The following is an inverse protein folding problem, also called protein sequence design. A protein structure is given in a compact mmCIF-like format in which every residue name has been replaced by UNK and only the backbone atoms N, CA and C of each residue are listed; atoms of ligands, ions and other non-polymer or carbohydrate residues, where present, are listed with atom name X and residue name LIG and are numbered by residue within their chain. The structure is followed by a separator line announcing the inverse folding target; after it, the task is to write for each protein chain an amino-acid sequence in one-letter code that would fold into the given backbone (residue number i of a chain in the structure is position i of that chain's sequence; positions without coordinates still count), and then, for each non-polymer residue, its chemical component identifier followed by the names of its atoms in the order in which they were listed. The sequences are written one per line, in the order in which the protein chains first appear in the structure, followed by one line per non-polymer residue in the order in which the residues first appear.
data_IF_026630620427
#
_entry.id   IF_026630620427
#
_cell.length_a   1.000
_cell.length_b   1.000
_cell.length_c   1.000
_cell.angle_alpha   90.00
_cell.angle_beta   90.00
_cell.angle_gamma   90.00
#
_symmetry.space_group_name_H-M   'P 1'
#
loop_
_entity.id
_entity.type
_entity.pdbx_description
1 polymer ?
#
# COMPACT_ATOMS: atom_id res chain seq x y z
N UNK A 1 32.35 -29.63 -7.58
CA UNK A 1 31.27 -28.80 -7.10
C UNK A 1 30.70 -29.96 -7.83
N UNK A 2 29.62 -31.16 -7.46
CA UNK A 2 28.63 -31.61 -8.02
C UNK A 2 26.78 -31.38 -7.92
N UNK A 3 26.00 -31.08 -8.99
CA UNK A 3 25.32 -31.10 -9.17
C UNK A 3 24.10 -30.71 -7.39
N UNK A 4 24.34 -31.53 -7.23
CA UNK A 4 23.51 -31.74 -6.04
C UNK A 4 24.32 -30.79 -4.79
N UNK A 5 25.40 -30.65 -4.46
CA UNK A 5 25.91 -29.69 -3.71
C UNK A 5 25.71 -28.24 -3.77
N UNK A 6 25.61 -28.03 -5.31
CA UNK A 6 24.94 -26.60 -5.82
C UNK A 6 23.93 -26.62 -5.59
N UNK A 7 23.32 -27.41 -5.74
CA UNK A 7 21.37 -27.42 -5.14
C UNK A 7 21.16 -27.19 -3.89
N UNK A 8 21.85 -27.69 -3.02
CA UNK A 8 21.76 -27.70 -1.77
C UNK A 8 22.25 -26.57 -0.96
N UNK A 9 23.50 -26.08 -1.63
CA UNK A 9 23.57 -24.24 -1.11
C UNK A 9 22.73 -23.56 -2.10
N UNK A 10 22.35 -23.55 -2.88
CA UNK A 10 21.19 -22.72 -3.36
C UNK A 10 20.11 -22.76 -2.42
N UNK A 11 19.42 -23.88 -2.04
CA UNK A 11 18.50 -23.86 -0.87
C UNK A 11 18.56 -23.54 0.25
N UNK A 12 19.77 -23.89 0.60
CA UNK A 12 20.32 -23.39 2.19
C UNK A 12 19.95 -22.03 2.12
N UNK A 13 20.84 -21.28 1.06
CA UNK A 13 21.35 -19.67 1.31
C UNK A 13 20.03 -19.17 0.88
N UNK A 14 19.72 -19.42 -0.22
CA UNK A 14 18.32 -18.68 -0.84
C UNK A 14 17.04 -18.60 -0.47
N UNK A 15 16.99 -20.14 -0.43
CA UNK A 15 15.30 -19.73 0.26
C UNK A 15 15.29 -19.86 1.41
N UNK A 16 16.28 -20.29 2.56
CA UNK A 16 16.11 -19.98 3.91
C UNK A 16 16.10 -18.36 4.15
N UNK A 17 16.88 -17.80 3.33
CA UNK A 17 16.99 -15.67 3.46
C UNK A 17 15.63 -15.47 3.45
N UNK A 18 14.39 -15.96 2.41
CA UNK A 18 13.34 -15.41 1.89
C UNK A 18 12.34 -16.19 2.65
N UNK A 19 12.67 -17.28 3.01
CA UNK A 19 11.70 -17.68 4.02
C UNK A 19 11.73 -16.61 5.57
N UNK A 20 12.99 -16.30 5.82
CA UNK A 20 13.30 -15.67 7.21
C UNK A 20 12.60 -13.74 6.61
N UNK A 21 12.95 -13.34 5.74
CA UNK A 21 11.74 -12.10 5.15
C UNK A 21 10.49 -11.88 4.91
N UNK A 22 10.17 -13.79 4.56
CA UNK A 22 8.49 -13.52 5.49
C UNK A 22 8.08 -13.54 6.48
N UNK A 23 9.00 -14.56 7.31
CA UNK A 23 8.63 -14.12 8.31
C UNK A 23 8.62 -12.71 9.04
N UNK A 24 9.32 -12.15 9.05
CA UNK A 24 10.04 -11.07 9.66
C UNK A 24 8.62 -9.90 9.13
N UNK A 25 8.86 -10.20 7.37
CA UNK A 25 7.32 -9.04 7.16
C UNK A 25 6.32 -9.49 7.85
N UNK A 26 5.38 -10.43 8.05
CA UNK A 26 4.34 -11.01 8.69
C UNK A 26 4.38 -10.83 9.62
N UNK A 27 5.77 -10.47 10.74
CA UNK A 27 5.32 -10.45 12.17
C UNK A 27 5.25 -9.10 11.85
N UNK A 28 5.70 -7.68 11.39
CA UNK A 28 5.94 -6.67 11.04
C UNK A 28 4.28 -5.81 10.60
N UNK A 29 3.73 -6.92 9.50
CA UNK A 29 2.42 -6.97 9.12
C UNK A 29 1.07 -6.84 10.46
N UNK A 30 1.60 -7.90 11.60
CA UNK A 30 0.59 -8.19 12.42
C UNK A 30 0.60 -7.05 13.43
N UNK A 31 2.11 -6.56 13.42
CA UNK A 31 2.25 -5.69 13.96
C UNK A 31 1.45 -4.05 14.15
N UNK A 32 1.56 -4.39 12.33
CA UNK A 32 1.11 -3.15 11.93
C UNK A 32 -0.65 -2.97 11.64
N UNK A 33 -1.08 -4.11 11.79
CA UNK A 33 -2.73 -4.53 12.03
C UNK A 33 -2.75 -4.06 13.90
N UNK A 34 -2.49 -4.29 14.66
CA UNK A 34 -2.70 -3.59 15.68
C UNK A 34 -2.59 -1.99 16.24
N UNK A 35 -1.63 -1.71 15.82
CA UNK A 35 -1.24 0.00 15.32
C UNK A 35 -2.59 0.40 14.84
N UNK A 36 -3.02 -0.10 13.87
CA UNK A 36 -4.18 0.59 12.56
C UNK A 36 -5.31 0.14 13.72
N UNK A 37 -5.59 -0.80 14.51
CA UNK A 37 -6.62 -1.02 15.34
C UNK A 37 -6.33 0.15 16.49
N UNK A 38 -5.31 0.12 17.24
CA UNK A 38 -5.52 1.26 18.32
C UNK A 38 -5.45 2.64 18.30
N UNK A 39 -4.87 2.88 16.50
CA UNK A 39 -5.27 4.53 16.29
C UNK A 39 -6.73 4.67 15.65
N UNK A 40 -7.37 3.67 15.34
CA UNK A 40 -9.00 3.76 14.97
C UNK A 40 -9.52 3.89 15.88
N UNK A 41 -9.13 3.63 17.38
CA UNK A 41 -9.78 3.16 18.57
C UNK A 41 -9.89 5.02 18.71
N UNK A 42 -8.41 5.44 18.98
CA UNK A 42 -8.22 6.71 20.09
C UNK A 42 -8.55 7.02 18.94
N UNK A 43 -8.69 7.52 17.75
CA UNK A 43 -9.47 8.63 16.70
C UNK A 43 -11.02 8.66 16.73
N UNK A 44 -11.52 7.98 16.82
CA UNK A 44 -12.89 7.33 17.15
C UNK A 44 -13.50 8.16 18.49
N UNK A 45 -12.75 7.98 19.30
CA UNK A 45 -13.09 8.28 20.80
C UNK A 45 -12.90 9.75 20.62
N UNK A 46 -12.01 10.52 19.99
CA UNK A 46 -11.79 11.89 19.74
C UNK A 46 -13.02 12.76 18.74
N UNK A 47 -13.15 12.01 17.85
CA UNK A 47 -13.90 12.81 16.47
C UNK A 47 -15.52 11.75 16.57
N UNK A 48 -16.12 10.95 17.53
CA UNK A 48 -16.94 11.04 17.47
C UNK A 48 -17.82 11.51 18.43
N UNK A 49 -17.68 12.06 19.28
CA UNK A 49 -18.29 13.38 20.29
C UNK A 49 -18.83 14.54 19.42
N UNK A 50 -17.52 14.64 18.05
CA UNK A 50 -17.73 15.89 17.21
C UNK A 50 -18.69 15.91 16.31
N UNK A 51 -18.63 14.39 15.88
CA UNK A 51 -19.51 14.49 14.45
C UNK A 51 -19.61 12.95 14.63
N UNK A 52 -20.44 12.45 14.84
CA UNK A 52 -21.04 10.40 14.59
C UNK A 52 -21.19 10.05 13.28
N UNK A 53 -21.17 11.01 11.73
CA UNK A 53 -21.29 10.77 10.81
C UNK A 53 -19.87 10.83 10.22
N UNK A 54 -18.88 10.85 10.76
CA UNK A 54 -17.36 10.83 10.59
C UNK A 54 -17.09 9.48 11.48
N UNK A 55 -17.09 8.37 9.97
CA UNK A 55 -16.81 6.98 11.07
C UNK A 55 -15.23 6.75 10.66
N UNK A 56 -14.89 6.56 11.65
CA UNK A 56 -13.22 5.98 11.47
C UNK A 56 -13.13 4.02 12.11
N UNK A 57 -12.94 3.50 11.26
CA UNK A 57 -12.95 1.96 11.45
C UNK A 57 -11.83 1.22 10.79
N UNK A 58 -11.63 -0.04 11.60
CA UNK A 58 -10.31 -0.74 10.86
C UNK A 58 -11.61 -2.08 10.75
N UNK A 59 -10.51 -2.87 9.73
CA UNK A 59 -11.86 -4.06 9.49
C UNK A 59 -10.41 -5.06 8.79
N UNK A 60 -10.27 -6.17 9.64
CA UNK A 60 -9.25 -7.51 9.16
C UNK A 60 -9.67 -8.05 8.26
N UNK A 61 -9.03 -7.99 7.25
CA UNK A 61 -9.39 -8.93 6.27
C UNK A 61 -8.87 -10.38 6.04
N UNK A 62 -8.46 -10.93 7.28
CA UNK A 62 -7.84 -12.13 7.19
C UNK A 62 -6.07 -11.90 6.75
N UNK A 63 -5.34 -12.73 6.82
CA UNK A 63 -4.09 -12.97 7.29
C UNK A 63 -2.66 -12.12 6.25
N UNK A 64 -3.57 -11.15 4.89
CA UNK A 64 -2.78 -10.69 4.37
C UNK A 64 -2.91 -9.14 4.33
N UNK A 65 -4.52 -9.12 4.89
CA UNK A 65 -5.33 -7.68 4.63
C UNK A 65 -5.84 -6.89 5.81
N UNK A 66 -5.61 -5.57 5.61
CA UNK A 66 -6.59 -4.75 6.88
C UNK A 66 -6.94 -3.22 5.85
N UNK A 67 -8.33 -3.39 6.18
CA UNK A 67 -8.79 -2.14 6.08
C UNK A 67 -8.75 -0.81 6.72
N UNK A 68 -8.35 0.36 6.22
CA UNK A 68 -8.80 1.59 7.53
C UNK A 68 -9.48 2.34 6.91
N UNK A 69 -10.80 2.60 7.26
CA UNK A 69 -11.74 4.01 7.02
C UNK A 69 -11.31 5.16 7.76
N UNK A 70 -11.63 6.39 6.90
CA UNK A 70 -11.58 7.27 7.95
C UNK A 70 -12.35 8.04 6.55
N UNK A 71 -13.41 9.31 7.24
CA UNK A 71 -13.91 10.20 6.53
C UNK A 71 -14.44 10.13 5.48
N UNK A 72 -14.21 10.16 4.05
CA UNK A 72 -14.43 9.87 2.65
C UNK A 72 -13.18 8.40 2.15
N UNK A 73 -12.62 8.30 2.94
CA UNK A 73 -11.01 7.07 2.21
C UNK A 73 -10.98 6.37 2.86
N UNK A 74 -10.95 5.29 1.96
CA UNK A 74 -10.47 3.99 2.93
C UNK A 74 -8.93 3.44 2.37
N UNK A 75 -7.85 3.21 3.09
CA UNK A 75 -6.97 2.67 3.18
C UNK A 75 -6.30 1.37 3.12
N UNK A 76 -6.23 0.78 2.04
CA UNK A 76 -6.16 -1.23 2.31
C UNK A 76 -4.61 -0.96 2.26
N UNK A 77 -4.11 -1.62 3.45
CA UNK A 77 -2.90 -2.55 3.45
C UNK A 77 -3.09 -3.87 3.32
N UNK A 78 -1.93 -4.32 2.25
CA UNK A 78 -1.64 -5.23 1.62
C UNK A 78 -1.18 -6.17 1.64
N UNK A 79 0.16 -6.72 2.25
CA UNK A 79 1.38 -8.05 2.69
C UNK A 79 1.19 -8.93 1.34
N UNK A 80 2.25 -8.66 0.76
CA UNK A 80 2.40 -9.50 -0.63
C UNK A 80 2.89 -10.70 -0.13
N UNK A 81 2.45 -12.00 -0.30
CA UNK A 81 3.06 -13.63 -0.53
C UNK A 81 3.97 -13.69 -0.69
N UNK A 82 5.32 -13.39 -1.64
CA UNK A 82 6.30 -13.28 -2.35
C UNK A 82 7.85 -12.13 -1.35
N UNK A 83 8.12 -12.76 -1.84
CA UNK A 83 9.64 -11.86 -1.14
C UNK A 83 10.38 -10.88 -2.84
N UNK A 84 10.72 -10.12 -2.68
CA UNK A 84 11.03 -9.74 -3.59
C UNK A 84 12.26 -8.60 -3.79
N UNK A 85 13.49 -8.73 -5.07
CA UNK A 85 14.62 -8.01 -4.83
C UNK A 85 14.48 -6.77 -5.83
N UNK A 86 15.78 -6.33 -5.77
CA UNK A 86 16.05 -4.61 -6.60
C UNK A 86 16.65 -5.45 -8.10
N UNK A 87 16.22 -4.42 -9.44
CA UNK A 87 17.18 -4.75 -9.73
C UNK A 87 18.46 -4.26 -10.29
N UNK A 88 19.26 -4.57 -10.36
CA UNK A 88 20.71 -4.53 -10.45
C UNK A 88 21.22 -3.17 -10.46
N UNK A 89 20.77 -2.25 -11.31
CA UNK A 89 20.93 -0.69 -11.29
C UNK A 89 20.53 -0.24 -10.10
N UNK A 90 19.70 -0.59 -9.38
CA UNK A 90 18.68 -0.41 -7.96
C UNK A 90 20.11 0.68 -6.94
N UNK A 91 19.97 1.93 -6.56
CA UNK A 91 21.01 2.16 -5.31
C UNK A 91 20.95 1.33 -4.19
N UNK A 92 20.16 0.83 -3.61
CA UNK A 92 20.22 -0.43 -2.96
C UNK A 92 21.67 -1.54 -2.69
N UNK A 93 21.54 -1.55 -3.77
CA UNK A 93 23.47 -2.31 -3.98
C UNK A 93 24.66 -1.85 -4.03
N UNK A 94 24.58 -0.56 -4.20
CA UNK A 94 25.76 0.27 -3.67
C UNK A 94 25.88 0.54 -1.89
N UNK A 95 24.96 0.22 -1.36
CA UNK A 95 25.55 0.22 0.05
C UNK A 95 26.56 -0.81 0.77
N UNK A 96 27.12 -0.33 1.64
CA UNK A 96 27.76 -1.42 2.14
C UNK A 96 26.95 -2.42 2.45
N UNK A 97 25.59 -2.66 3.48
CA UNK A 97 25.44 -3.11 4.29
C UNK A 97 24.87 -4.41 3.23
N UNK A 98 24.42 -4.03 2.24
CA UNK A 98 24.13 -4.94 1.11
C UNK A 98 25.05 -5.95 0.28
N UNK A 99 26.03 -5.12 -0.04
CA UNK A 99 27.44 -5.98 -0.52
C UNK A 99 28.23 -6.50 0.55
N UNK A 100 28.30 -6.60 1.73
CA UNK A 100 28.55 -7.89 2.55
C UNK A 100 27.67 -9.07 2.59
N UNK A 101 26.33 -8.64 2.08
CA UNK A 101 25.51 -10.16 2.10
C UNK A 101 24.45 -9.23 1.57
N UNK A 102 24.44 -10.19 -0.01
CA UNK A 102 23.70 -9.83 -1.06
C UNK A 102 21.93 -10.32 -0.60
N UNK A 103 21.56 -11.17 0.07
CA UNK A 103 20.31 -11.39 0.44
C UNK A 103 19.31 -10.71 1.36
N UNK A 104 20.20 -9.84 1.95
CA UNK A 104 20.35 -8.16 2.66
C UNK A 104 18.88 -7.74 1.38
N UNK A 105 18.86 -7.48 0.17
CA UNK A 105 18.36 -6.87 -1.15
C UNK A 105 16.65 -7.79 -0.94
N UNK A 106 17.05 -8.92 -0.20
CA UNK A 106 15.30 -9.69 -0.55
C UNK A 106 14.24 -8.78 0.26
N UNK A 107 13.65 -8.18 0.29
CA UNK A 107 12.26 -7.80 1.05
C UNK A 107 10.78 -8.35 0.80
N UNK A 108 10.49 -8.50 1.98
CA UNK A 108 8.83 -8.37 2.00
C UNK A 108 7.97 -7.12 1.68
N UNK A 109 6.78 -7.19 1.53
CA UNK A 109 6.46 -5.76 1.02
C UNK A 109 4.78 -5.69 1.16
N UNK A 110 4.49 -4.61 1.88
CA UNK A 110 3.20 -4.20 2.24
C UNK A 110 3.04 -2.80 1.02
N UNK A 111 2.33 -3.21 0.38
CA UNK A 111 1.40 -2.11 -0.21
C UNK A 111 0.43 -1.53 0.33
N UNK A 112 0.63 -0.30 0.22
CA UNK A 112 -1.00 0.64 0.43
C UNK A 112 -1.60 1.56 -0.70
N UNK A 113 -2.82 1.08 -0.77
CA UNK A 113 -3.94 1.58 -1.58
C UNK A 113 -4.97 2.72 -1.08
N UNK A 114 -5.12 3.71 -1.61
CA UNK A 114 -5.90 4.48 -1.34
C UNK A 114 -7.21 4.55 -2.12
N UNK A 115 -8.40 4.15 -1.62
CA UNK A 115 -9.50 3.79 -2.67
C UNK A 115 -11.00 5.27 -1.89
N UNK A 116 -12.09 5.62 -2.32
CA UNK A 116 -12.79 6.27 -2.20
C UNK A 116 -13.71 5.16 -1.48
N UNK A 117 -14.78 5.67 -0.02
CA UNK A 117 -15.12 4.93 0.76
C UNK A 117 -16.82 4.60 0.28
N UNK A 118 -16.84 5.44 -0.43
CA UNK A 118 -18.40 4.93 -1.41
C UNK A 118 -18.04 3.87 -2.24
N UNK A 119 -17.17 3.99 -3.20
CA UNK A 119 -16.54 2.49 -3.97
C UNK A 119 -16.67 1.41 -3.14
N UNK A 120 -16.85 1.15 -1.59
CA UNK A 120 -17.10 0.21 -0.79
C UNK A 120 -18.41 0.00 -0.56
N UNK A 121 -19.50 1.65 -0.27
CA UNK A 121 -20.53 1.41 0.11
C UNK A 121 -21.62 1.20 -0.51
N UNK A 122 -21.51 1.00 -1.99
CA UNK A 122 -22.09 1.14 -2.82
C UNK A 122 -21.89 -0.15 -4.35
N UNK A 123 -20.81 -0.70 -4.04
CA UNK A 123 -19.87 -2.22 -4.26
C UNK A 123 -19.32 -1.55 -5.69
N UNK A 124 -19.23 -0.13 -5.53
CA UNK A 124 -18.82 0.04 -7.28
C UNK A 124 -17.32 -0.44 -7.79
N UNK A 125 -17.44 -2.00 -8.00
CA UNK A 125 -16.42 -2.75 -7.88
C UNK A 125 -15.31 -2.49 -9.75
N UNK A 126 -15.81 -1.37 -10.40
CA UNK A 126 -14.46 -0.80 -11.07
C UNK A 126 -14.27 0.54 -10.69
N UNK A 127 -13.80 1.14 -9.38
CA UNK A 127 -13.61 2.36 -9.06
C UNK A 127 -12.21 1.93 -8.98
N UNK A 128 -11.47 2.75 -9.19
CA UNK A 128 -9.69 2.66 -9.11
C UNK A 128 -9.35 3.40 -7.77
N UNK A 129 -8.56 2.46 -7.24
CA UNK A 129 -7.79 2.60 -6.46
C UNK A 129 -6.44 3.26 -6.42
N UNK A 130 -5.55 3.69 -6.10
CA UNK A 130 -4.32 4.25 -6.17
C UNK A 130 -3.31 3.31 -5.08
N UNK A 131 -1.95 3.07 -5.83
CA UNK A 131 -0.83 2.98 -4.08
C UNK A 131 -0.52 4.37 -4.43
N UNK A 132 -0.73 4.78 -3.02
CA UNK A 132 0.10 5.46 -2.67
C UNK A 132 1.51 5.40 -1.51
N UNK A 133 1.76 4.27 -1.38
CA UNK A 133 3.04 4.12 -0.61
C UNK A 133 2.97 2.38 -0.72
N UNK A 134 4.30 2.20 -0.50
CA UNK A 134 4.81 0.30 -0.07
C UNK A 134 6.07 0.58 1.29
N UNK A 135 5.91 -0.32 2.07
CA UNK A 135 6.96 -0.49 2.47
C UNK A 135 7.71 -1.47 2.25
N UNK A 136 9.03 -1.59 2.37
CA UNK A 136 10.10 -3.12 1.90
C UNK A 136 10.42 -3.31 3.64
N UNK A 137 10.47 -4.64 3.97
CA UNK A 137 11.30 -4.74 4.80
C UNK A 137 12.14 -6.14 4.57
N UNK A 138 13.11 -6.19 5.11
CA UNK A 138 14.47 -7.20 5.01
C UNK A 138 14.56 -7.81 6.11
N UNK A 139 15.03 -9.23 6.07
CA UNK A 139 14.99 -10.17 6.67
C UNK A 139 15.67 -9.92 8.42
N UNK A 140 16.70 -8.90 8.41
CA UNK A 140 17.05 -8.01 9.28
C UNK A 140 16.32 -7.13 10.02
N UNK A 141 15.31 -6.56 9.65
CA UNK A 141 14.20 -5.72 9.63
C UNK A 141 14.56 -4.69 9.56
N UNK A 142 15.34 -4.18 8.17
CA UNK A 142 15.69 -2.87 7.94
C UNK A 142 14.24 -2.95 6.95
N UNK A 143 14.56 -1.49 6.44
CA UNK A 143 13.29 -1.23 6.25
C UNK A 143 13.22 0.24 5.03
N UNK A 144 13.04 0.21 3.93
CA UNK A 144 12.36 1.83 3.49
C UNK A 144 10.83 1.92 2.80
N UNK A 145 10.39 2.91 2.40
CA UNK A 145 9.14 4.05 1.59
C UNK A 145 9.52 3.98 0.63
N UNK A 146 8.43 3.57 -0.17
CA UNK A 146 8.26 4.13 -1.54
C UNK A 146 7.05 4.63 -1.82
N UNK A 147 6.63 5.55 -1.95
CA UNK A 147 5.26 6.53 -2.92
C UNK A 147 5.50 7.64 -3.28
N UNK A 148 4.53 8.25 -3.12
CA UNK A 148 4.24 9.66 -3.66
C UNK A 148 4.37 10.79 -2.77
N UNK A 149 4.51 12.30 -3.21
CA UNK A 149 4.78 13.15 -1.91
C UNK A 149 5.69 12.74 -0.91
N UNK A 150 5.30 12.91 0.73
CA UNK A 150 5.97 12.75 1.81
C UNK A 150 6.65 11.41 1.74
N UNK A 151 6.16 10.79 1.49
CA UNK A 151 6.18 9.26 1.34
C UNK A 151 7.64 8.79 0.63
N UNK A 152 7.64 9.36 -0.46
CA UNK A 152 8.83 9.52 -1.27
C UNK A 152 10.42 9.34 -0.41
N UNK A 153 10.10 10.59 0.65
CA UNK A 153 11.02 10.82 1.68
C UNK A 153 11.06 10.22 3.03
N UNK A 154 10.05 9.50 3.61
CA UNK A 154 10.09 9.15 4.45
C UNK A 154 10.89 7.62 4.81
N UNK A 155 12.03 7.65 5.32
CA UNK A 155 13.07 6.65 5.62
C UNK A 155 13.48 6.14 4.13
N UNK A 156 14.54 6.35 4.17
CA UNK A 156 15.47 6.17 2.44
C UNK A 156 16.83 5.55 3.17
N UNK A 157 16.66 5.50 4.71
CA UNK A 157 18.40 5.00 5.33
C UNK A 157 18.49 3.72 5.35
N UNK A 158 18.14 2.78 4.37
CA UNK A 158 17.65 1.03 4.60
C UNK A 158 18.83 0.41 5.31
N UNK A 159 19.92 1.18 5.40
CA UNK A 159 21.62 0.49 5.90
C UNK A 159 21.00 0.99 7.79
N UNK A 160 20.11 1.84 8.00
CA UNK A 160 19.99 2.31 9.66
C UNK A 160 19.07 2.24 10.12
N UNK A 161 18.09 2.38 9.44
CA UNK A 161 16.13 2.00 9.66
C UNK A 161 15.78 0.68 9.99
N UNK A 162 15.62 0.69 11.06
CA UNK A 162 15.16 -0.24 11.82
C UNK A 162 13.56 0.03 12.05
N UNK A 163 12.65 -0.98 11.52
CA UNK A 163 11.26 -1.10 11.88
C UNK A 163 10.53 -1.56 12.91
N UNK A 164 9.92 -0.50 13.49
CA UNK A 164 9.25 -0.62 15.26
C UNK A 164 7.70 -0.41 15.31
N UNK A 165 7.01 -0.01 16.35
CA UNK A 165 5.92 -0.13 16.32
C UNK A 165 5.80 1.08 16.75
N UNK A 166 6.74 2.24 16.89
CA UNK A 166 6.54 3.63 16.52
C UNK A 166 6.60 4.59 15.16
N UNK A 167 7.53 4.03 14.58
CA UNK A 167 7.61 4.46 13.31
C UNK A 167 6.36 3.81 12.12
N UNK A 168 5.86 2.38 12.37
CA UNK A 168 4.65 2.07 12.04
C UNK A 168 4.00 2.97 12.36
N UNK A 169 3.34 3.54 13.14
CA UNK A 169 2.34 4.54 13.86
C UNK A 169 2.31 5.59 12.57
N UNK A 170 3.82 5.86 12.90
CA UNK A 170 3.99 7.18 12.09
C UNK A 170 3.63 7.12 10.95
N UNK A 171 4.10 6.35 9.62
CA UNK A 171 3.86 5.71 8.57
C UNK A 171 2.59 5.71 8.65
N UNK A 172 1.41 4.99 9.19
CA UNK A 172 -0.01 5.29 8.76
C UNK A 172 -0.65 6.26 9.29
N UNK A 173 0.10 6.98 10.31
CA UNK A 173 -0.33 8.37 10.35
C UNK A 173 -0.24 9.46 9.14
N UNK A 174 1.34 9.48 8.40
CA UNK A 174 1.45 10.35 7.25
C UNK A 174 0.17 9.68 5.76
N UNK A 175 0.49 8.39 6.54
CA UNK A 175 -0.13 7.55 4.54
C UNK A 175 -1.73 8.29 4.88
N UNK A 176 -2.29 8.52 6.15
CA UNK A 176 -3.83 9.43 6.28
C UNK A 176 -4.04 10.75 6.19
N UNK A 177 -2.65 11.12 6.31
CA UNK A 177 -2.97 12.74 6.21
C UNK A 177 -2.67 12.83 4.15
N UNK A 178 -2.16 12.36 3.61
CA UNK A 178 -1.68 12.15 1.98
C UNK A 178 -2.63 11.54 1.45
N UNK A 179 -3.29 11.06 2.30
CA UNK A 179 -4.90 10.35 1.57
C UNK A 179 -6.22 11.52 1.46
N UNK A 180 -6.04 12.18 2.52
CA UNK A 180 -7.16 13.43 3.11
C UNK A 180 -6.98 14.44 2.02
N UNK A 181 -5.63 14.57 2.15
CA UNK A 181 -5.04 15.82 1.31
C UNK A 181 -5.43 15.57 -0.11
N UNK A 182 -5.91 14.03 -1.03
CA UNK A 182 -6.43 14.00 -2.15
C UNK A 182 -7.60 14.96 -2.03
N UNK A 183 -7.81 15.42 -3.57
CA UNK A 183 -9.37 16.10 -4.02
C UNK A 183 -9.34 15.11 -5.32
N UNK A 184 -10.97 15.24 -5.26
CA UNK A 184 -11.40 15.10 -6.83
C UNK A 184 -11.81 15.96 -7.62
N UNK A 185 -10.97 15.79 -8.62
CA UNK A 185 -10.71 17.10 -9.62
C UNK A 185 -11.80 16.67 -10.93
N UNK A 186 -13.07 17.31 -11.00
CA UNK A 186 -13.67 17.03 -12.02
C UNK A 186 -13.08 17.30 -13.56
N UNK A 187 -13.58 16.51 -14.60
CA UNK A 187 -12.98 17.06 -16.09
C UNK A 187 -13.57 18.34 -16.36
N UNK A 188 -13.04 18.55 -17.40
CA UNK A 188 -13.41 19.53 -18.07
C UNK A 188 -14.32 20.33 -18.92
N UNK A 189 -15.53 20.67 -18.78
CA UNK A 189 -16.83 20.47 -18.89
C UNK A 189 -16.83 20.02 -20.11
N UNK A 190 -16.26 20.84 -21.39
CA UNK A 190 -15.77 20.28 -23.20
C UNK A 190 -15.98 18.79 -23.15
N UNK A 191 -15.36 18.02 -22.12
CA UNK A 191 -14.59 17.23 -22.20
C UNK A 191 -16.17 16.20 -21.89
N UNK A 192 -17.01 16.71 -21.17
CA UNK A 192 -18.00 15.67 -20.67
C UNK A 192 -19.87 16.27 -20.99
N UNK A 193 -19.65 17.50 -21.85
CA UNK A 193 -21.02 18.28 -22.23
C UNK A 193 -22.01 17.59 -22.74
N UNK A 194 -21.77 16.19 -23.72
CA UNK A 194 -22.84 15.78 -24.48
C UNK A 194 -22.47 14.20 -24.31
N UNK A 195 -23.85 13.84 -23.76
CA UNK A 195 -24.28 12.45 -23.56
C UNK A 195 -25.07 11.85 -23.90
N UNK A 196 -25.32 10.21 -24.61
CA UNK A 196 -26.23 9.78 -25.47
C UNK A 196 -27.38 9.21 -24.08
N UNK A 197 -28.52 8.94 -24.56
CA UNK A 197 -29.34 8.65 -23.74
C UNK A 197 -29.04 6.84 -23.71
N UNK A 198 -28.23 6.11 -24.22
CA UNK A 198 -27.58 4.86 -23.97
C UNK A 198 -26.71 5.20 -22.93
N UNK A 199 -25.61 6.04 -23.14
CA UNK A 199 -24.75 5.87 -22.03
C UNK A 199 -25.47 6.72 -20.23
N UNK A 200 -26.41 7.41 -20.58
CA UNK A 200 -27.08 7.65 -19.39
C UNK A 200 -28.11 6.13 -18.68
N UNK A 201 -28.14 5.76 -19.47
CA UNK A 201 -28.91 4.47 -19.40
C UNK A 201 -27.78 3.28 -18.83
N UNK A 202 -26.52 3.12 -19.54
CA UNK A 202 -25.52 2.42 -19.21
C UNK A 202 -24.94 3.56 -17.76
N UNK A 203 -24.82 4.21 -17.26
CA UNK A 203 -24.37 5.11 -16.33
C UNK A 203 -25.02 4.94 -14.94
N UNK A 204 -26.73 4.51 -15.38
CA UNK A 204 -27.82 4.66 -14.30
C UNK A 204 -27.63 2.69 -14.10
N UNK A 205 -27.30 2.28 -15.03
CA UNK A 205 -27.02 0.46 -15.00
C UNK A 205 -25.69 0.57 -13.91
N UNK A 206 -24.48 1.59 -14.60
CA UNK A 206 -22.96 1.24 -14.09
C UNK A 206 -23.05 2.14 -13.11
N UNK A 207 -23.58 3.08 -12.15
CA UNK A 207 -23.68 3.65 -10.96
C UNK A 207 -23.48 2.62 -9.72
N UNK A 208 -23.56 1.33 -9.79
CA UNK A 208 -22.97 0.19 -9.38
C UNK A 208 -21.43 -0.36 -10.25
N UNK A 209 -20.96 0.02 -10.72
CA UNK A 209 -20.26 -0.55 -11.36
C UNK A 209 -18.70 0.87 -12.40
N UNK A 210 -19.10 1.92 -12.16
CA UNK A 210 -17.95 2.60 -12.53
C UNK A 210 -17.82 4.06 -12.38
N UNK A 211 -17.13 4.39 -11.17
CA UNK A 211 -16.82 5.62 -10.62
C UNK A 211 -15.14 6.22 -10.66
N UNK A 212 -14.34 6.97 -11.08
CA UNK A 212 -12.81 6.82 -11.40
C UNK A 212 -12.68 7.94 -10.48
N UNK A 213 -11.92 8.05 -9.81
CA UNK A 213 -10.69 9.45 -9.26
C UNK A 213 -10.35 9.33 -10.64
N UNK A 214 -9.70 10.26 -11.25
CA UNK A 214 -8.34 10.44 -12.52
C UNK A 214 -7.98 11.83 -12.68
N UNK A 215 -6.74 11.91 -12.90
CA UNK A 215 -6.02 12.75 -13.83
C UNK A 215 -6.50 12.13 -15.32
N UNK A 216 -6.23 13.86 -15.53
CA UNK A 216 -7.41 13.77 -16.66
C UNK A 216 -7.58 12.58 -17.76
N UNK A 217 -8.73 11.99 -18.03
CA UNK A 217 -9.12 10.64 -19.27
C UNK A 217 -8.35 11.08 -20.33
N UNK A 218 -6.90 10.57 -21.32
CA UNK A 218 -7.02 10.12 -22.16
C UNK A 218 -7.25 9.12 -22.79
N UNK A 219 -8.45 8.95 -23.68
CA UNK A 219 -8.29 7.65 -24.27
C UNK A 219 -7.38 7.57 -25.14
N UNK A 220 -6.13 6.74 -25.07
CA UNK A 220 -4.99 6.45 -26.12
C UNK A 220 -5.92 5.51 -26.94
N UNK A 221 -6.14 5.69 -28.19
CA UNK A 221 -6.80 4.68 -28.74
C UNK A 221 -5.73 3.99 -29.41
N UNK A 222 -5.95 2.97 -29.63
CA UNK A 222 -4.65 1.63 -30.31
C UNK A 222 -4.36 1.85 -31.75
N UNK A 223 -2.72 2.04 -31.63
CA UNK A 223 -2.20 1.41 -32.74
C UNK A 223 -1.79 0.16 -32.74
#
# INVERSE_FOLDING_TARGET
MDSSEKIINKLTQKAAAKQEVYRVCKSFFDLLKEVISELSEELNQEVSPIDKHVEIKHTDKGEFEIEFKFSGDILIFHMHSNTFSFDKSHQIWNSSYVKEDEYRAYCGVINVYNFLSDSFKYNRVNDLGYLIGRVFINKDKHFFTDGNGRMSFLHNDFQNDTLNKDTLKNIVQELMLHAMDFELITPPYKDVQVVSLHQIKEMSQNMKLKTAKKLGFKFRNEK
#
